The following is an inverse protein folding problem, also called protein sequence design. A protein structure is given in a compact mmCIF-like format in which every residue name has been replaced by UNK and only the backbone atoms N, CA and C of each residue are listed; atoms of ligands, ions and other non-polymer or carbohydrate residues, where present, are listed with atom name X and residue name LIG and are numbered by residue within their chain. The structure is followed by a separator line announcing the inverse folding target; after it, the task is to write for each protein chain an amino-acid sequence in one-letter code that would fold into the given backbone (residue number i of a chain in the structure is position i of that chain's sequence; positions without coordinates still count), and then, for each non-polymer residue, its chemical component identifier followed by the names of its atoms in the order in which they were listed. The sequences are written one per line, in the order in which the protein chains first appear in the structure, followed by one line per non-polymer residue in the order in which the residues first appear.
data_IF_553103982476
#
_entry.id   IF_553103982476
#
_cell.length_a   1.000
_cell.length_b   1.000
_cell.length_c   1.000
_cell.angle_alpha   90.00
_cell.angle_beta   90.00
_cell.angle_gamma   90.00
#
_symmetry.space_group_name_H-M   'P 1'
#
loop_
_entity.id
_entity.type
_entity.pdbx_description
1 polymer ?
#
# COMPACT_ATOMS: atom_id res chain seq x y z
N UNK A 1 -18.18 9.59 3.25
CA UNK A 1 -17.45 8.64 4.24
C UNK A 1 -16.22 8.55 3.59
N UNK A 2 -14.92 8.33 4.28
CA UNK A 2 -13.65 8.32 4.34
C UNK A 2 -12.95 7.42 4.96
N UNK A 3 -11.61 7.37 4.87
CA UNK A 3 -11.08 6.10 5.70
C UNK A 3 -10.80 6.19 6.80
N UNK A 4 -11.23 7.40 7.57
CA UNK A 4 -11.22 7.96 8.98
C UNK A 4 -12.36 6.59 9.87
N UNK A 5 -13.06 6.58 8.84
CA UNK A 5 -14.57 5.46 9.32
C UNK A 5 -14.02 4.12 9.35
N UNK A 6 -12.62 3.84 9.13
CA UNK A 6 -11.66 2.57 9.39
C UNK A 6 -11.35 2.08 10.25
N UNK A 7 -11.09 0.83 10.92
CA UNK A 7 -10.27 0.55 12.16
C UNK A 7 -9.57 -0.61 11.39
N UNK A 8 -7.92 -0.70 11.85
CA UNK A 8 -6.97 -1.77 11.71
C UNK A 8 -6.40 -2.21 12.96
N UNK A 9 -5.55 -3.54 12.68
CA UNK A 9 -4.66 -4.04 14.44
C UNK A 9 -3.78 -3.38 14.14
N UNK A 10 -2.96 -2.88 14.69
CA UNK A 10 -1.44 -2.80 14.74
C UNK A 10 -0.45 -4.04 14.78
N UNK A 11 0.35 -4.27 13.63
CA UNK A 11 0.95 -5.28 13.52
C UNK A 11 1.78 -6.33 15.11
N UNK A 12 1.08 -5.71 16.31
CA UNK A 12 0.90 -6.34 17.74
C UNK A 12 -0.31 -6.45 17.80
N UNK A 13 -1.25 -6.72 17.27
CA UNK A 13 -2.91 -7.06 17.32
C UNK A 13 -3.59 -5.94 18.17
N UNK A 14 -2.96 -4.48 18.63
CA UNK A 14 -4.05 -3.52 18.90
C UNK A 14 -4.59 -2.97 18.10
N UNK A 15 -6.18 -3.11 18.43
CA UNK A 15 -6.59 -1.85 17.52
C UNK A 15 -6.27 -0.73 17.58
N UNK A 16 -6.56 -0.09 16.19
CA UNK A 16 -6.01 1.05 15.72
C UNK A 16 -7.32 2.12 15.41
N UNK A 17 -8.00 2.48 15.54
CA UNK A 17 -9.37 3.58 14.47
C UNK A 17 -8.10 4.13 13.68
N UNK A 18 -8.24 4.19 12.19
CA UNK A 18 -7.58 5.22 11.43
C UNK A 18 -7.76 6.46 11.59
N UNK A 19 -9.04 7.16 12.30
CA UNK A 19 -9.56 8.44 12.62
C UNK A 19 -8.34 9.32 13.37
N UNK A 20 -7.40 8.67 14.26
CA UNK A 20 -6.41 9.33 14.16
C UNK A 20 -5.34 9.53 13.40
N UNK A 21 -5.30 9.35 12.14
CA UNK A 21 -4.57 9.83 11.60
C UNK A 21 -5.40 11.02 10.62
N UNK A 22 -5.92 12.00 11.48
CA UNK A 22 -6.85 12.84 10.31
C UNK A 22 -6.20 13.88 10.36
N UNK A 23 -6.17 14.57 9.36
CA UNK A 23 -5.62 16.07 8.83
C UNK A 23 -4.19 15.55 8.59
N UNK A 24 -3.11 14.15 8.31
CA UNK A 24 -2.34 13.44 7.97
C UNK A 24 -2.31 13.36 6.32
N UNK A 25 -1.68 13.48 5.53
CA UNK A 25 -1.60 13.45 4.18
C UNK A 25 -1.03 12.08 4.46
N UNK A 26 -1.94 10.59 3.99
CA UNK A 26 -1.53 9.17 4.07
C UNK A 26 -0.88 8.51 2.76
N UNK A 27 0.09 7.68 2.94
CA UNK A 27 0.33 6.47 1.79
C UNK A 27 -0.09 5.45 2.32
N UNK A 28 -1.55 4.79 1.62
CA UNK A 28 -1.66 3.33 2.83
C UNK A 28 -1.61 2.42 1.37
N UNK A 29 -0.16 1.22 1.59
CA UNK A 29 -0.28 0.15 1.16
C UNK A 29 -0.22 -1.26 1.25
N UNK A 30 -0.28 -2.34 0.25
CA UNK A 30 -0.18 -3.80 0.68
C UNK A 30 1.53 -4.30 0.56
N UNK A 31 1.46 -4.33 1.88
CA UNK A 31 3.22 -5.34 1.39
C UNK A 31 3.49 -6.63 1.19
N UNK A 32 4.75 -7.21 0.97
CA UNK A 32 4.97 -8.61 1.18
C UNK A 32 6.93 -8.72 1.42
N UNK A 33 7.10 -9.16 2.11
CA UNK A 33 8.51 -9.58 2.61
C UNK A 33 10.04 -9.82 1.41
N UNK A 34 8.70 -11.28 0.53
CA UNK A 34 9.75 -12.00 -0.22
C UNK A 34 9.55 -11.43 -1.69
N UNK A 35 8.74 -10.68 -1.81
CA UNK A 35 8.14 -9.67 -3.40
C UNK A 35 9.56 -9.20 -3.59
N UNK A 36 9.69 -9.45 -4.99
CA UNK A 36 11.26 -8.70 -5.68
C UNK A 36 10.50 -7.10 -5.67
N UNK A 37 9.49 -7.15 -5.26
CA UNK A 37 9.43 -4.95 -5.12
C UNK A 37 9.14 -4.70 -3.68
N UNK A 38 10.14 -5.61 -2.94
CA UNK A 38 10.65 -5.44 -1.51
C UNK A 38 11.70 -4.07 -1.67
N UNK A 39 11.65 -4.28 -2.82
CA UNK A 39 13.25 -3.49 -2.95
C UNK A 39 13.00 -1.87 -2.81
N UNK A 40 11.35 -1.81 -2.80
CA UNK A 40 10.89 -0.01 -2.81
C UNK A 40 10.75 0.21 -1.10
N UNK A 41 11.01 -0.80 -0.15
CA UNK A 41 10.86 -0.78 1.08
C UNK A 41 11.89 0.24 1.51
N UNK A 42 13.10 0.48 1.51
CA UNK A 42 14.23 1.52 1.29
C UNK A 42 13.71 2.97 0.75
N UNK A 43 13.36 2.89 -0.31
CA UNK A 43 12.94 4.19 -0.92
C UNK A 43 11.11 5.09 -0.19
N UNK A 44 10.84 4.21 -0.21
CA UNK A 44 9.54 4.02 1.17
C UNK A 44 9.70 4.75 1.92
N UNK A 45 10.56 4.14 2.65
CA UNK A 45 11.24 4.38 4.55
C UNK A 45 12.10 5.73 3.94
N UNK A 46 12.79 5.98 3.27
CA UNK A 46 12.96 7.50 2.57
C UNK A 46 12.70 8.40 2.37
N UNK A 47 11.66 8.12 1.78
CA UNK A 47 9.92 8.93 1.34
C UNK A 47 9.05 9.23 2.86
N UNK A 48 9.24 8.17 3.33
CA UNK A 48 8.94 8.89 4.59
C UNK A 48 9.83 9.31 5.95
N UNK A 49 10.49 9.39 5.91
CA UNK A 49 11.47 10.27 6.77
C UNK A 49 12.02 11.57 6.56
N UNK A 50 11.60 12.20 5.31
CA UNK A 50 11.39 12.99 4.42
C UNK A 50 10.08 14.23 4.67
N UNK A 51 9.22 13.61 5.06
CA UNK A 51 7.76 14.14 4.93
C UNK A 51 7.31 13.77 5.97
N UNK A 52 7.64 13.01 7.07
CA UNK A 52 6.67 12.37 8.27
C UNK A 52 6.07 13.71 8.76
N UNK A 53 7.82 14.26 9.67
CA UNK A 53 7.31 15.81 10.34
C UNK A 53 6.41 17.10 9.98
N UNK A 54 6.19 17.26 8.58
CA UNK A 54 5.20 17.71 7.57
C UNK A 54 3.47 17.46 7.62
N UNK A 55 3.68 15.69 8.66
CA UNK A 55 2.18 15.24 8.51
C UNK A 55 1.96 14.61 7.63
N UNK A 56 3.05 14.01 6.86
CA UNK A 56 3.08 12.61 5.86
C UNK A 56 3.22 11.35 6.80
N UNK A 57 2.42 10.25 6.22
CA UNK A 57 2.38 8.88 7.32
C UNK A 57 2.06 7.95 6.22
N UNK A 58 2.64 6.55 6.47
CA UNK A 58 2.71 5.39 5.72
C UNK A 58 2.34 4.28 6.49
N UNK A 59 1.18 3.70 5.91
CA UNK A 59 0.32 2.52 6.64
C UNK A 59 0.56 1.34 6.16
N UNK A 60 1.49 0.13 6.12
CA UNK A 60 1.58 -0.61 5.66
C UNK A 60 1.15 -1.62 6.31
N UNK A 61 0.19 -3.01 4.96
CA UNK A 61 -0.49 -3.50 5.18
C UNK A 61 0.14 -5.02 4.43
N UNK A 62 0.83 -6.12 5.67
CA UNK A 62 1.29 -7.02 4.93
C UNK A 62 0.57 -8.11 4.25
N UNK A 63 0.51 -8.87 3.07
CA UNK A 63 -0.37 -9.46 2.86
C UNK A 63 0.17 -10.63 1.52
N UNK A 64 -0.51 -11.87 1.67
CA UNK A 64 0.01 -13.40 1.73
C UNK A 64 -0.74 -13.49 0.16
N UNK A 65 -1.44 -13.22 -0.27
CA UNK A 65 -2.54 -13.30 -1.34
C UNK A 65 -1.77 -13.50 -2.40
N UNK A 66 -0.46 -12.86 -2.58
CA UNK A 66 0.33 -12.99 -4.39
C UNK A 66 1.31 -13.81 -4.22
N UNK A 67 0.90 -14.78 -4.29
CA UNK A 67 2.06 -16.17 -4.73
C UNK A 67 2.87 -16.09 -3.31
N UNK A 68 2.37 -16.08 -2.31
CA UNK A 68 2.65 -16.85 -0.69
C UNK A 68 4.01 -15.93 -0.66
N UNK A 69 4.19 -14.44 -0.31
CA UNK A 69 5.34 -13.88 -0.94
C UNK A 69 5.49 -13.23 0.74
N UNK A 70 4.32 -13.43 1.45
CA UNK A 70 4.56 -13.04 3.09
C UNK A 70 3.99 -14.31 3.77
N UNK A 71 4.31 -15.65 4.01
CA UNK A 71 4.10 -16.47 4.67
C UNK A 71 4.51 -16.40 6.11
N UNK A 72 5.23 -15.48 6.85
CA UNK A 72 5.86 -15.01 8.21
C UNK A 72 4.60 -14.30 8.51
N UNK A 73 4.72 -14.68 10.21
CA UNK A 73 3.94 -14.52 11.42
C UNK A 73 4.00 -12.59 11.08
N UNK A 74 2.93 -11.99 12.10
CA UNK A 74 3.18 -10.61 11.98
C UNK A 74 4.74 -9.71 12.81
N UNK A 75 5.00 -10.47 13.70
CA UNK A 75 6.03 -10.28 14.46
C UNK A 75 7.19 -10.65 13.96
N UNK A 76 7.38 -11.62 13.05
CA UNK A 76 9.00 -12.01 11.88
C UNK A 76 8.71 -11.33 10.83
N UNK A 77 7.58 -10.45 10.29
CA UNK A 77 7.52 -9.61 9.08
C UNK A 77 7.95 -7.97 10.13
N UNK A 78 7.38 -7.58 11.58
CA UNK A 78 7.98 -6.31 11.77
C UNK A 78 9.43 -6.29 11.70
N UNK A 79 9.88 -7.22 12.37
CA UNK A 79 11.75 -7.96 12.66
C UNK A 79 12.11 -7.80 11.18
N UNK A 80 12.00 -8.24 10.62
CA UNK A 80 12.17 -8.64 9.09
C UNK A 80 12.12 -7.12 8.25
N UNK A 81 10.87 -6.45 8.42
CA UNK A 81 11.24 -5.15 7.87
C UNK A 81 12.14 -4.32 8.47
N UNK A 82 12.26 -4.30 9.69
CA UNK A 82 13.30 -3.21 10.51
C UNK A 82 14.35 -3.45 10.16
N UNK A 83 15.16 -4.68 10.47
CA UNK A 83 16.46 -5.47 10.60
C UNK A 83 17.19 -4.81 9.25
N UNK A 84 16.22 -5.43 7.95
CA UNK A 84 16.77 -5.27 6.57
C UNK A 84 16.08 -4.24 5.80
N UNK A 85 15.58 -3.40 6.52
CA UNK A 85 14.83 -2.58 5.69
C UNK A 85 14.58 -1.12 6.00
N UNK A 86 15.35 -0.90 7.35
CA UNK A 86 15.51 0.24 8.06
C UNK A 86 13.46 0.70 8.44
N UNK A 87 12.87 -0.16 8.20
CA UNK A 87 11.13 0.16 8.24
C UNK A 87 11.00 0.98 9.62
N UNK A 88 10.64 2.39 9.19
CA UNK A 88 9.88 2.70 11.08
C UNK A 88 8.42 3.50 10.75
N UNK A 89 7.80 3.30 9.56
CA UNK A 89 6.42 3.69 10.00
C UNK A 89 5.62 2.54 10.26
N UNK A 90 4.54 2.90 10.30
CA UNK A 90 3.61 1.94 11.08
C UNK A 90 3.24 0.55 10.08
N UNK A 91 3.56 -0.89 10.75
CA UNK A 91 3.02 -1.60 9.88
C UNK A 91 1.82 -2.15 10.90
N UNK A 92 0.46 -3.13 10.01
CA UNK A 92 -0.55 -3.42 10.18
C UNK A 92 0.01 -4.90 10.44
N UNK A 93 -1.40 -5.59 11.04
CA UNK A 93 -1.38 -7.00 10.93
C UNK A 93 -1.51 -7.38 9.78
N UNK A 94 -1.22 -8.48 9.16
CA UNK A 94 -1.37 -9.07 7.80
C UNK A 94 -2.76 -9.56 7.45
N UNK A 95 -3.31 -8.97 6.82
CA UNK A 95 -4.63 -8.86 6.11
C UNK A 95 -4.72 -9.37 4.26
N UNK A 96 -6.06 -9.86 4.31
CA UNK A 96 -6.59 -9.97 2.97
C UNK A 96 -7.01 -8.53 2.15
N UNK A 97 -6.86 -8.53 0.76
CA UNK A 97 -7.20 -7.79 0.60
C UNK A 97 -7.73 -7.45 -1.06
N UNK A 98 -8.35 -8.96 -1.12
CA UNK A 98 -8.77 -9.34 -2.42
C UNK A 98 -9.86 -10.47 -1.47
N UNK A 99 -11.03 -10.48 -2.47
CA UNK A 99 -11.78 -11.75 -2.39
C UNK A 99 -13.11 -10.94 -1.10
N UNK A 100 -13.62 -12.34 -0.55
CA UNK A 100 -14.97 -11.82 -0.19
C UNK A 100 -14.85 -11.23 1.56
N UNK A 101 -13.33 -11.92 2.19
CA UNK A 101 -12.73 -11.72 2.84
C UNK A 101 -11.72 -10.58 2.89
N UNK A 102 -11.47 -9.93 2.48
CA UNK A 102 -10.86 -8.46 1.90
C UNK A 102 -10.67 -7.69 3.37
N UNK A 103 -10.59 -6.87 4.23
CA UNK A 103 -10.36 -5.98 4.85
C UNK A 103 -10.84 -4.97 4.51
N UNK A 104 -12.28 -4.52 4.79
CA UNK A 104 -13.30 -3.45 4.70
C UNK A 104 -12.41 -2.41 4.16
N UNK A 105 -11.15 -1.60 4.59
CA UNK A 105 -10.19 -0.65 3.66
C UNK A 105 -10.03 -0.62 2.21
N UNK A 106 -9.54 -2.40 2.38
CA UNK A 106 -9.37 -2.25 1.11
C UNK A 106 -10.65 -2.46 0.05
N UNK A 107 -11.67 -3.04 0.23
CA UNK A 107 -12.83 -2.89 -0.29
C UNK A 107 -13.19 -1.29 -0.81
N UNK A 108 -13.13 -1.05 0.02
CA UNK A 108 -13.29 0.34 0.14
C UNK A 108 -12.29 1.38 -0.94
N UNK A 109 -11.29 1.25 -0.31
CA UNK A 109 -9.92 1.75 -1.32
C UNK A 109 -10.00 1.27 -2.99
N UNK A 110 -10.50 -0.04 -3.17
CA UNK A 110 -10.36 -0.27 -4.85
C UNK A 110 -11.75 0.12 -5.42
N UNK A 111 -12.90 0.20 -4.55
CA UNK A 111 -14.30 0.84 -5.03
C UNK A 111 -13.99 1.78 -5.55
N UNK A 112 -13.22 3.47 -4.25
CA UNK A 112 -13.64 4.59 -4.80
C UNK A 112 -12.54 4.90 -5.78
N UNK A 113 -11.00 3.40 -5.96
CA UNK A 113 -10.40 4.05 -6.83
C UNK A 113 -9.92 2.75 -8.09
N UNK A 114 -10.88 2.68 -9.08
CA UNK A 114 -10.81 1.60 -9.68
C UNK A 114 -9.39 1.59 -10.64
N UNK A 115 -9.27 0.13 -11.25
CA UNK A 115 -7.96 -0.11 -11.83
C UNK A 115 -7.76 0.57 -13.32
N UNK A 116 -7.08 1.21 -12.84
CA UNK A 116 -6.70 2.21 -14.39
C UNK A 116 -6.02 1.40 -15.75
N UNK A 117 -4.97 0.45 -15.20
CA UNK A 117 -4.55 -0.44 -16.22
C UNK A 117 -2.64 0.08 -15.85
N UNK A 118 -1.86 -0.62 -16.53
CA UNK A 118 -0.37 -0.74 -15.86
C UNK A 118 -0.05 0.59 -17.14
N UNK A 119 1.25 1.23 -16.71
CA UNK A 119 1.73 1.80 -17.97
C UNK A 119 2.57 0.85 -18.82
N UNK A 120 2.28 1.18 -19.80
CA UNK A 120 2.90 -0.02 -21.15
C UNK A 120 3.89 0.34 -21.88
N UNK A 121 4.01 1.72 -21.59
CA UNK A 121 5.52 2.08 -22.44
C UNK A 121 6.38 1.99 -21.43
N UNK A 122 6.39 1.51 -19.99
CA UNK A 122 7.42 1.13 -19.58
C UNK A 122 7.72 -0.33 -19.55
N UNK A 123 9.05 -0.98 -19.43
CA UNK A 123 9.24 -2.36 -19.61
C UNK A 123 8.46 -3.37 -18.11
N UNK A 124 8.55 -2.47 -16.79
CA UNK A 124 7.93 -2.89 -15.71
C UNK A 124 6.55 -2.70 -16.13
N UNK A 125 5.28 -2.15 -16.35
CA UNK A 125 4.48 -2.00 -16.69
C UNK A 125 3.48 -2.68 -17.44
N UNK A 126 4.51 -3.20 -19.12
CA UNK A 126 3.63 -3.95 -20.17
C UNK A 126 4.08 -5.46 -19.34
N UNK A 127 5.24 -5.63 -18.65
CA UNK A 127 5.48 -6.86 -17.92
C UNK A 127 4.67 -7.44 -17.11
N UNK A 128 4.37 -6.57 -15.92
CA UNK A 128 3.12 -6.93 -15.02
C UNK A 128 2.08 -7.49 -15.62
N UNK A 129 1.37 -5.96 -17.07
CA UNK A 129 0.23 -6.75 -17.52
C UNK A 129 0.00 -7.91 -18.39
N UNK A 130 1.38 -8.57 -19.07
CA UNK A 130 1.11 -9.51 -19.42
C UNK A 130 1.28 -10.82 -18.68
N UNK A 131 1.79 -10.28 -17.58
CA UNK A 131 2.17 -11.41 -16.61
C UNK A 131 0.88 -11.94 -16.01
N UNK A 132 0.06 -10.65 -15.16
CA UNK A 132 -1.35 -11.16 -14.98
C UNK A 132 -2.39 -11.08 -15.94
N UNK A 133 -2.57 -10.86 -16.90
CA UNK A 133 -3.86 -10.62 -18.27
C UNK A 133 -3.30 -12.86 -18.58
N UNK A 134 -1.53 -13.26 -18.75
CA UNK A 134 -1.26 -14.77 -18.69
C UNK A 134 -2.15 -15.45 -17.91
N UNK A 135 -0.93 -14.79 -16.54
CA UNK A 135 -1.48 -16.12 -15.16
C UNK A 135 -2.73 -15.58 -14.60
N UNK A 136 -3.42 -14.38 -14.28
CA UNK A 136 -4.70 -14.26 -13.26
C UNK A 136 -5.58 -13.16 -14.45
N UNK A 137 -6.51 -13.50 -15.58
CA UNK A 137 -7.18 -12.77 -16.04
C UNK A 137 -8.12 -12.25 -15.21
N UNK A 138 -8.69 -13.17 -14.26
CA UNK A 138 -10.04 -12.51 -13.41
C UNK A 138 -9.55 -11.45 -12.85
N UNK A 139 -8.25 -11.49 -11.58
CA UNK A 139 -7.71 -10.56 -11.42
C UNK A 139 -7.64 -9.29 -12.56
N UNK A 140 -6.97 -9.20 -13.09
CA UNK A 140 -6.50 -8.14 -14.15
C UNK A 140 -8.21 -7.51 -14.57
N UNK A 141 -8.90 -8.68 -14.81
CA UNK A 141 -10.07 -7.94 -15.34
C UNK A 141 -11.33 -7.03 -14.41
N UNK A 142 -11.05 -7.50 -13.31
CA UNK A 142 -11.43 -6.94 -12.23
C UNK A 142 -10.96 -5.20 -11.17
N UNK A 143 -11.30 -4.63 -10.58
CA UNK A 143 -10.74 -3.81 -9.87
C UNK A 143 -9.89 -3.73 -8.22
N UNK A 144 -10.00 -5.27 -8.14
CA UNK A 144 -8.52 -5.44 -6.81
C UNK A 144 -7.65 -4.92 -7.22
N UNK A 145 -6.93 -4.80 -6.15
CA UNK A 145 -5.04 -5.11 -5.68
C UNK A 145 -4.51 -5.77 -6.82
N UNK A 146 -4.06 -5.56 -7.58
CA UNK A 146 -3.30 -5.78 -8.58
C UNK A 146 -1.76 -6.95 -8.72
N UNK A 147 -1.05 -6.40 -7.62
CA UNK A 147 0.13 -7.02 -6.89
C UNK A 147 0.25 -6.29 -5.67
N UNK A 148 1.49 -7.60 -4.67
CA UNK A 148 2.14 -6.36 -3.73
C UNK A 148 2.51 -5.01 -4.22
N UNK A 149 2.52 -4.25 -3.00
CA UNK A 149 2.96 -2.80 -3.61
C UNK A 149 2.22 -1.79 -4.12
N UNK A 150 0.86 -2.28 -4.03
CA UNK A 150 -0.22 -1.31 -4.27
C UNK A 150 -0.32 -0.16 -3.65
N UNK A 151 -0.72 1.14 -4.20
CA UNK A 151 -0.58 2.30 -2.79
C UNK A 151 -1.57 3.10 -2.98
N UNK A 152 -2.57 3.73 -2.16
CA UNK A 152 -3.39 4.87 -2.53
C UNK A 152 -2.61 6.14 -1.41
N UNK A 153 -2.75 7.17 -2.46
CA UNK A 153 -2.36 8.60 -1.70
C UNK A 153 -3.66 8.50 -1.41
N UNK A 154 -3.59 9.57 -0.22
CA UNK A 154 -5.06 9.69 0.83
C UNK A 154 -4.61 11.29 1.00
N UNK A 155 -5.65 11.78 1.29
CA UNK A 155 -5.26 13.86 1.45
C UNK A 155 -5.68 13.73 3.16
N UNK A 156 -5.59 14.75 3.27
CA UNK A 156 -6.00 15.36 5.21
C UNK A 156 -6.99 15.26 5.32
N UNK A 157 -8.34 15.16 4.40
CA UNK A 157 -9.43 14.95 4.91
C UNK A 157 -10.37 13.41 4.77
N UNK A 158 -9.11 12.56 4.52
CA UNK A 158 -8.94 10.82 4.40
C UNK A 158 -9.97 10.68 2.94
N UNK A 159 -9.88 11.38 1.55
CA UNK A 159 -10.37 10.87 0.90
C UNK A 159 -8.94 10.92 -0.31
N UNK A 160 -9.65 9.45 -1.13
CA UNK A 160 -8.54 9.04 -2.02
C UNK A 160 -7.94 9.95 -3.29
N UNK A 161 -6.80 10.74 -2.79
CA UNK A 161 -6.40 11.61 -4.09
C UNK A 161 -5.71 10.77 -5.31
N UNK A 162 -5.45 9.25 -5.08
CA UNK A 162 -4.41 8.62 -6.23
C UNK A 162 -4.36 7.04 -5.72
N UNK A 163 -4.11 6.16 -6.92
CA UNK A 163 -3.89 5.00 -6.78
C UNK A 163 -3.03 4.74 -8.05
N UNK A 164 -1.84 3.65 -6.94
CA UNK A 164 -0.35 3.64 -8.61
C UNK A 164 -0.18 2.31 -7.87
N UNK A 165 0.08 1.63 -9.13
CA UNK A 165 0.43 0.35 -9.04
C UNK A 165 1.84 0.12 -8.48
N UNK A 166 2.20 -1.41 -8.65
CA UNK A 166 3.17 -2.17 -8.36
C UNK A 166 4.40 -1.74 -9.00
N UNK A 167 4.52 -1.19 -10.38
CA UNK A 167 5.34 -0.82 -10.74
C UNK A 167 5.56 0.62 -10.44
N UNK A 168 4.95 1.56 -10.30
CA UNK A 168 5.51 2.81 -9.78
C UNK A 168 6.08 2.86 -8.55
N UNK A 169 7.03 4.08 -8.74
CA UNK A 169 8.47 3.70 -7.70
C UNK A 169 7.80 5.11 -6.73
N UNK A 170 8.28 4.46 -5.70
CA UNK A 170 7.97 5.80 -4.64
C UNK A 170 8.56 7.25 -4.73
N UNK A 171 9.25 7.75 -4.99
CA UNK A 171 9.84 9.04 -5.47
C UNK A 171 9.04 9.41 -6.85
N UNK A 172 8.39 8.61 -7.83
CA UNK A 172 7.45 9.20 -8.51
C UNK A 172 5.82 9.86 -7.90
N UNK A 173 5.22 9.53 -6.72
CA UNK A 173 4.57 9.46 -5.87
C UNK A 173 4.94 10.96 -5.12
N UNK A 174 5.82 11.33 -5.32
CA UNK A 174 6.59 12.60 -3.74
C UNK A 174 6.21 13.66 -4.37
N UNK A 175 5.88 14.13 -5.52
CA UNK A 175 5.12 15.18 -6.32
C UNK A 175 3.91 16.10 -6.15
N UNK A 176 3.29 14.81 -5.78
CA UNK A 176 1.46 14.44 -5.87
C UNK A 176 1.33 14.63 -3.81
N UNK A 177 2.51 14.02 -3.33
CA UNK A 177 2.66 14.36 -1.13
C UNK A 177 2.72 15.81 -0.94
N UNK A 178 3.84 15.94 -1.96
CA UNK A 178 3.90 17.78 -1.34
C UNK A 178 2.87 18.27 -2.16
N UNK A 179 2.16 18.06 -2.55
CA UNK A 179 1.13 18.80 -3.27
C UNK A 179 -0.04 18.95 -2.40
N UNK A 180 0.08 17.68 -1.58
CA UNK A 180 -1.22 17.82 -0.50
C UNK A 180 -0.90 18.59 0.87
N UNK A 181 0.56 18.46 1.34
CA UNK A 181 1.16 18.84 2.00
C UNK A 181 1.14 20.71 2.21
N UNK A 182 1.28 20.52 1.42
CA UNK A 182 1.33 22.49 1.23
C UNK A 182 -0.49 23.17 1.55
N UNK A 183 -0.91 21.92 1.53
CA UNK A 183 -2.91 22.81 1.52
C UNK A 183 -2.95 22.26 3.33
#
# INVERSE_FOLDING_TARGET
MSIYDFQAKSINGEPVELSIYRGKVLLILNTASRCSYSRQLPDLQRLYEIHHEQGFEILGFPCNQFNEKEPESNSEVHEYCESNFGVKFPLFEKVEVRGPSAHPLFQYLTQQAPFQGFDTETSGGQWMQDFLLEKYPDIYAGDGIKWNFSKFLIDRNGHIYGRYETTTEPFDIEVFIESLLLK
#
